data_IF_324800581857
#
_entry.id   IF_324800581857
#
_cell.length_a   1.000
_cell.length_b   1.000
_cell.length_c   1.000
_cell.angle_alpha   90.00
_cell.angle_beta   90.00
_cell.angle_gamma   90.00
#
_symmetry.space_group_name_H-M   'P 1'
#
loop_
_entity.id
_entity.type
_entity.pdbx_description
1 polymer ?
#
# COMPACT_ATOMS: atom_id res chain seq x y z
N UNK A 1 12.90 -45.62 20.45
CA UNK A 1 12.78 -44.76 19.21
C UNK A 1 12.66 -43.40 19.77
N UNK A 2 13.64 -42.37 19.39
CA UNK A 2 13.12 -40.79 20.32
C UNK A 2 12.33 -40.43 19.36
N UNK A 3 10.90 -39.66 19.89
CA UNK A 3 9.76 -39.13 19.04
C UNK A 3 10.34 -37.85 19.62
N UNK A 4 9.94 -37.07 18.17
CA UNK A 4 10.38 -35.48 18.01
C UNK A 4 8.98 -35.22 17.80
N UNK A 5 8.28 -33.81 18.52
CA UNK A 5 7.26 -33.32 18.42
C UNK A 5 7.38 -32.10 17.98
N UNK A 6 7.05 -32.00 16.99
CA UNK A 6 7.77 -30.40 16.18
C UNK A 6 6.08 -29.53 16.76
N UNK A 7 6.37 -28.06 17.07
CA UNK A 7 5.66 -27.16 17.28
C UNK A 7 4.93 -26.79 15.67
N UNK A 8 3.55 -26.41 15.75
CA UNK A 8 3.13 -26.16 14.35
C UNK A 8 3.67 -24.28 13.87
N UNK A 9 3.47 -24.05 15.19
CA UNK A 9 3.29 -22.63 15.12
C UNK A 9 4.70 -22.20 14.25
N UNK A 10 4.83 -20.78 13.46
CA UNK A 10 5.97 -20.44 12.78
C UNK A 10 7.16 -19.64 14.00
N UNK A 11 7.79 -20.85 14.16
CA UNK A 11 8.90 -20.34 15.29
C UNK A 11 10.07 -19.23 14.73
N UNK A 12 9.80 -19.17 13.63
CA UNK A 12 10.57 -17.49 13.28
C UNK A 12 10.13 -16.33 13.50
N UNK A 13 11.27 -15.80 14.22
CA UNK A 13 10.42 -14.70 14.79
C UNK A 13 10.68 -13.32 13.33
N UNK A 14 9.68 -12.67 13.25
CA UNK A 14 9.52 -11.52 11.57
C UNK A 14 10.48 -10.67 11.89
N UNK A 15 11.38 -10.66 10.69
CA UNK A 15 12.50 -9.49 10.72
C UNK A 15 11.90 -7.89 11.18
N UNK A 16 12.47 -7.79 11.62
CA UNK A 16 11.87 -5.93 12.48
C UNK A 16 12.19 -5.25 10.99
N UNK A 17 11.01 -4.36 10.56
CA UNK A 17 11.02 -3.54 9.74
C UNK A 17 10.21 -2.17 10.01
N UNK A 18 11.75 -1.27 9.56
CA UNK A 18 11.17 0.05 10.37
C UNK A 18 10.12 0.81 9.54
N UNK A 19 8.96 1.42 10.30
CA UNK A 19 7.76 1.74 9.11
C UNK A 19 8.81 3.39 8.90
N UNK A 20 8.33 3.65 7.61
CA UNK A 20 7.83 5.19 6.19
C UNK A 20 7.72 6.12 7.90
N UNK A 21 8.48 7.57 7.81
CA UNK A 21 8.36 8.71 8.03
C UNK A 21 6.90 8.62 7.99
N UNK A 22 5.95 9.22 8.87
CA UNK A 22 4.89 9.76 8.88
C UNK A 22 4.81 11.18 8.47
N UNK A 23 4.39 11.89 7.57
CA UNK A 23 3.47 13.19 6.97
C UNK A 23 3.08 13.82 7.87
N UNK A 24 3.98 15.16 8.43
CA UNK A 24 3.08 15.69 9.17
C UNK A 24 1.80 16.96 8.92
N UNK A 25 1.64 16.74 7.54
CA UNK A 25 0.31 16.66 6.83
C UNK A 25 0.78 16.80 5.67
N UNK A 26 -0.56 16.59 5.07
CA UNK A 26 -0.83 16.22 3.45
C UNK A 26 -1.13 17.69 2.50
N UNK A 27 -1.57 18.69 3.03
CA UNK A 27 -0.81 19.68 2.43
C UNK A 27 0.01 20.09 1.12
N UNK A 28 -0.29 20.32 -0.07
CA UNK A 28 0.44 21.09 -1.08
C UNK A 28 1.58 19.15 -1.38
N UNK A 29 1.15 18.08 -0.28
CA UNK A 29 1.67 17.04 -1.06
C UNK A 29 1.19 16.18 -2.08
N UNK A 30 2.04 14.90 -2.66
CA UNK A 30 1.55 14.38 -4.02
C UNK A 30 1.21 12.81 -3.08
N UNK A 31 0.11 12.60 -3.47
CA UNK A 31 -0.50 11.69 -2.39
C UNK A 31 -0.79 10.24 -3.84
N UNK A 32 -0.21 8.81 -3.83
CA UNK A 32 -0.40 8.07 -4.89
C UNK A 32 -1.57 7.16 -4.23
N UNK A 33 -2.75 6.87 -4.89
CA UNK A 33 -3.86 6.33 -4.90
C UNK A 33 -3.42 4.87 -5.72
N UNK A 34 -3.32 3.61 -5.24
CA UNK A 34 -2.96 2.74 -5.68
C UNK A 34 -4.14 1.73 -5.16
N UNK A 35 -4.77 1.51 -6.90
CA UNK A 35 -5.68 0.41 -6.92
C UNK A 35 -5.09 -0.65 -7.46
N UNK A 36 -5.33 -1.58 -6.28
CA UNK A 36 -5.38 -3.60 -6.50
C UNK A 36 -5.63 -4.23 -7.26
N UNK A 37 -6.72 -3.79 -8.50
CA UNK A 37 -7.64 -4.50 -9.64
C UNK A 37 -8.83 -5.57 -8.87
N UNK A 38 -9.27 -5.15 -6.80
CA UNK A 38 -10.39 -5.46 -6.81
C UNK A 38 -11.86 -4.91 -7.18
N UNK A 39 -12.79 -5.54 -7.14
CA UNK A 39 -13.88 -5.43 -7.68
C UNK A 39 -14.58 -3.78 -6.80
N UNK A 40 -14.70 -2.75 -7.70
CA UNK A 40 -15.18 -1.30 -7.00
C UNK A 40 -14.01 -1.01 -5.84
N UNK A 41 -12.89 -1.30 -6.40
CA UNK A 41 -11.84 -0.63 -5.76
C UNK A 41 -11.91 1.17 -6.43
N UNK A 42 -12.15 1.07 -7.43
CA UNK A 42 -12.11 2.03 -8.04
C UNK A 42 -12.96 3.48 -7.36
N UNK A 43 -14.59 2.74 -7.12
CA UNK A 43 -15.61 3.79 -6.54
C UNK A 43 -14.98 4.12 -4.96
N UNK A 44 -14.45 3.05 -4.49
CA UNK A 44 -13.77 3.57 -2.79
C UNK A 44 -12.72 4.36 -3.28
N UNK A 45 -11.92 4.03 -4.12
CA UNK A 45 -10.50 5.23 -4.44
C UNK A 45 -11.17 7.07 -4.76
N UNK A 46 -12.18 6.95 -5.49
CA UNK A 46 -12.71 7.95 -6.15
C UNK A 46 -12.91 8.97 -4.88
N UNK A 47 -13.86 8.23 -3.89
CA UNK A 47 -13.96 8.62 -2.73
C UNK A 47 -13.10 9.34 -1.82
N UNK A 48 -11.82 8.58 -1.05
CA UNK A 48 -10.70 8.88 -0.87
C UNK A 48 -9.75 9.99 -1.38
N UNK A 49 -10.30 9.92 -2.61
CA UNK A 49 -9.60 10.74 -3.68
C UNK A 49 -10.03 12.51 -3.48
N UNK A 50 -11.38 12.78 -3.35
CA UNK A 50 -12.04 13.72 -3.16
C UNK A 50 -11.83 14.03 -1.73
N UNK A 51 -11.48 13.32 -0.65
CA UNK A 51 -11.14 13.85 0.77
C UNK A 51 -9.78 14.43 0.91
N UNK A 52 -9.00 13.74 -0.18
CA UNK A 52 -7.50 13.94 0.02
C UNK A 52 -7.26 15.20 -0.47
N UNK A 53 -8.10 15.48 -2.16
CA UNK A 53 -7.91 16.68 -2.90
C UNK A 53 -8.64 17.87 -2.06
N UNK A 54 -9.75 17.58 -1.24
CA UNK A 54 -10.08 18.77 -0.72
C UNK A 54 -9.49 19.06 0.70
N UNK A 55 -8.36 18.58 1.29
CA UNK A 55 -7.41 18.89 2.31
C UNK A 55 -6.05 19.27 1.56
N UNK A 56 -6.14 19.76 0.50
CA UNK A 56 -5.19 20.73 -0.40
C UNK A 56 -3.61 19.60 -0.80
N UNK A 57 -4.21 18.62 -0.82
CA UNK A 57 -3.24 17.42 -1.65
C UNK A 57 -3.37 17.04 -3.54
N UNK A 58 -2.26 16.82 -4.08
CA UNK A 58 -2.24 16.30 -5.19
C UNK A 58 -2.57 14.88 -5.14
N UNK A 59 -3.31 14.01 -6.29
CA UNK A 59 -3.69 12.77 -6.48
C UNK A 59 -3.11 12.93 -7.58
N UNK A 60 -2.17 11.32 -7.37
CA UNK A 60 -1.80 10.16 -9.00
C UNK A 60 -2.69 9.29 -8.38
N UNK A 61 -2.44 8.81 -9.85
CA UNK A 61 -3.85 7.05 -9.92
C UNK A 61 -2.63 6.38 -10.06
N UNK A 62 -2.83 5.05 -9.74
CA UNK A 62 -1.96 3.99 -9.79
C UNK A 62 -2.56 2.76 -10.24
N UNK A 63 -2.49 1.56 -11.25
CA UNK A 63 -3.03 0.23 -10.94
C UNK A 63 -2.15 -0.64 -10.98
N UNK A 64 -2.35 -2.02 -10.23
CA UNK A 64 -1.52 -2.44 -10.11
C UNK A 64 -2.33 -3.87 -11.37
N UNK A 65 -1.73 -4.85 -11.63
CA UNK A 65 -2.20 -5.68 -12.97
C UNK A 65 -2.84 -6.71 -12.37
N UNK A 66 -2.81 -7.17 -11.12
CA UNK A 66 -3.94 -8.13 -10.46
C UNK A 66 -3.63 -7.91 -8.46
N UNK A 67 -4.56 -7.96 -8.36
CA UNK A 67 -4.45 -8.40 -6.45
C UNK A 67 -3.59 -9.37 -5.81
N UNK A 68 -3.69 -10.33 -6.16
CA UNK A 68 -2.99 -11.78 -5.84
C UNK A 68 -1.36 -11.69 -6.05
N UNK A 69 -0.81 -10.83 -6.48
CA UNK A 69 0.95 -10.41 -6.66
C UNK A 69 2.25 -9.96 -6.56
N UNK A 70 1.71 -8.78 -5.37
CA UNK A 70 2.87 -7.37 -4.79
C UNK A 70 2.39 -6.80 -5.85
N UNK A 71 3.11 -5.42 -6.26
CA UNK A 71 3.25 -4.61 -7.10
C UNK A 71 4.34 -4.65 -7.89
N UNK A 72 4.65 -4.53 -9.17
CA UNK A 72 5.71 -4.71 -10.27
C UNK A 72 7.03 -3.66 -9.43
N UNK A 73 7.90 -3.81 -9.61
CA UNK A 73 8.66 -3.07 -9.36
C UNK A 73 9.31 -1.88 -9.79
N UNK A 74 9.37 -1.83 -11.20
CA UNK A 74 8.82 -0.22 -11.87
C UNK A 74 7.50 0.43 -11.38
N UNK A 75 6.84 -0.19 -11.22
CA UNK A 75 5.37 0.61 -10.28
C UNK A 75 5.90 1.22 -8.99
N UNK A 76 6.47 0.51 -8.12
CA UNK A 76 6.97 1.14 -7.02
C UNK A 76 7.99 1.90 -7.29
N UNK A 77 8.76 1.95 -7.68
CA UNK A 77 10.21 2.54 -8.03
C UNK A 77 9.64 4.30 -8.42
N UNK A 78 8.39 3.98 -9.76
CA UNK A 78 7.64 5.31 -10.34
C UNK A 78 6.82 5.98 -9.33
N UNK A 79 5.82 5.17 -8.00
CA UNK A 79 5.51 5.85 -6.53
C UNK A 79 6.52 6.86 -5.75
N UNK A 80 7.79 5.72 -5.95
CA UNK A 80 8.48 6.20 -4.88
C UNK A 80 9.38 7.74 -5.43
N UNK A 81 9.12 7.76 -6.77
CA UNK A 81 9.88 8.69 -7.22
C UNK A 81 9.17 9.92 -7.31
N UNK A 82 7.78 9.56 -7.53
CA UNK A 82 6.67 11.13 -8.07
C UNK A 82 5.73 11.31 -6.35
N UNK A 83 5.70 11.01 -5.56
CA UNK A 83 5.21 10.97 -4.43
C UNK A 83 5.55 11.10 -3.63
N UNK A 84 4.89 11.76 -2.28
CA UNK A 84 5.66 11.77 -0.64
C UNK A 84 4.78 10.80 -0.24
N UNK A 85 3.61 10.14 -0.22
CA UNK A 85 3.32 9.00 -0.03
C UNK A 85 1.96 8.14 -0.69
N UNK A 86 1.56 7.00 -0.23
CA UNK A 86 0.63 5.94 -1.08
C UNK A 86 -0.36 5.52 -0.14
N UNK A 87 -1.44 5.20 -0.51
CA UNK A 87 -2.57 4.81 -0.15
C UNK A 87 -3.03 3.76 -1.48
N UNK A 88 -2.61 2.33 -1.01
CA UNK A 88 -2.95 1.20 -1.45
C UNK A 88 -4.74 0.72 -0.74
N UNK A 89 -5.12 0.46 -1.78
CA UNK A 89 -6.81 -0.10 -1.68
C UNK A 89 -6.33 -1.56 -1.02
N UNK A 90 -7.21 -1.50 -0.10
CA UNK A 90 -7.36 -2.82 0.71
C UNK A 90 -8.40 -4.06 0.22
N UNK A 91 -7.48 -4.95 -0.38
CA UNK A 91 -8.32 -6.37 -0.26
C UNK A 91 -8.40 -7.28 0.87
N UNK A 92 -9.98 -7.71 1.09
CA UNK A 92 -10.43 -8.88 2.06
C UNK A 92 -9.48 -10.04 1.03
#
# INVERSE_FOLDING_TARGET
MVQTLIDPTNEAAPAARTAAPRLESIGGKTIALLDISKARGDVFLDRVEERIASRGANVLRFTKPTFSKVAPADLRAEIAQRCDAVIEALAD
#
